data_IF_612667948926
#
_entry.id   IF_612667948926
#
_cell.length_a   1.000
_cell.length_b   1.000
_cell.length_c   1.000
_cell.angle_alpha   90.00
_cell.angle_beta   90.00
_cell.angle_gamma   90.00
#
_symmetry.space_group_name_H-M   'P 1'
#
loop_
_entity.id
_entity.type
_entity.pdbx_description
1 polymer ?
#
# COMPACT_ATOMS: atom_id res chain seq x y z
N UNK A 1 -50.74 -63.52 7.06
CA UNK A 1 -50.22 -63.56 5.73
C UNK A 1 -50.27 -62.33 5.04
N UNK A 2 -49.02 -61.70 4.53
CA UNK A 2 -48.86 -60.92 3.60
C UNK A 2 -50.22 -60.07 2.21
N UNK A 3 -50.16 -58.89 2.12
CA UNK A 3 -49.24 -57.45 1.88
C UNK A 3 -50.48 -56.62 1.55
N UNK A 4 -50.25 -55.52 1.55
CA UNK A 4 -50.76 -54.55 0.64
C UNK A 4 -51.04 -53.23 1.40
N UNK A 5 -51.05 -52.20 1.90
CA UNK A 5 -51.31 -50.65 2.30
C UNK A 5 -50.40 -49.59 1.38
N UNK A 6 -51.28 -48.77 0.44
CA UNK A 6 -50.69 -47.99 -0.72
C UNK A 6 -50.01 -47.19 0.13
N UNK A 7 -49.17 -46.35 -0.37
CA UNK A 7 -48.15 -45.21 0.28
C UNK A 7 -48.88 -43.76 0.46
N UNK A 8 -48.93 -43.14 1.26
CA UNK A 8 -48.21 -41.99 1.71
C UNK A 8 -48.61 -40.47 1.12
N UNK A 9 -49.20 -39.71 1.89
CA UNK A 9 -49.44 -38.26 1.63
C UNK A 9 -47.80 -37.56 0.34
N UNK A 10 -48.57 -37.02 -0.08
CA UNK A 10 -47.62 -35.56 -1.09
C UNK A 10 -47.99 -35.00 0.17
N UNK A 11 -46.85 -34.33 0.77
CA UNK A 11 -46.88 -33.00 1.09
C UNK A 11 -45.88 -32.47 -0.20
N UNK A 12 -46.70 -31.31 -0.07
CA UNK A 12 -46.19 -30.31 -1.10
C UNK A 12 -45.06 -29.46 -0.38
N UNK A 13 -43.80 -29.36 -1.40
CA UNK A 13 -42.58 -28.67 -1.09
C UNK A 13 -42.69 -27.30 -1.57
N UNK A 14 -42.82 -26.25 0.09
CA UNK A 14 -42.83 -25.20 -0.13
C UNK A 14 -42.10 -25.18 -0.89
N UNK A 15 -41.94 -23.98 -2.38
CA UNK A 15 -41.17 -23.04 -2.86
C UNK A 15 -40.44 -22.30 -2.09
N UNK A 16 -39.05 -22.25 -1.23
CA UNK A 16 -38.76 -21.02 -0.94
C UNK A 16 -38.36 -20.70 -2.02
N UNK A 17 -38.68 -19.45 -2.37
CA UNK A 17 -38.68 -17.89 -2.46
C UNK A 17 -37.65 -17.23 -1.97
N UNK A 18 -36.29 -17.56 -2.94
CA UNK A 18 -35.29 -16.75 -2.62
C UNK A 18 -35.37 -15.69 -3.48
N UNK A 19 -35.64 -14.66 -2.29
CA UNK A 19 -36.25 -13.36 -2.87
C UNK A 19 -34.61 -12.55 -2.63
N UNK A 20 -33.99 -12.91 -3.81
CA UNK A 20 -32.55 -12.60 -4.47
C UNK A 20 -32.63 -10.80 -4.49
N UNK A 21 -32.95 -10.77 -3.49
CA UNK A 21 -32.90 -8.86 -2.91
C UNK A 21 -31.32 -8.22 -3.88
N UNK A 22 -31.64 -7.70 -4.85
CA UNK A 22 -31.24 -6.93 -5.51
C UNK A 22 -30.51 -5.64 -5.24
N UNK A 23 -30.07 -5.85 -4.20
CA UNK A 23 -29.28 -4.22 -4.05
C UNK A 23 -28.54 -3.35 -4.90
N UNK A 24 -29.43 -2.37 -5.55
CA UNK A 24 -28.92 -1.52 -6.44
C UNK A 24 -27.31 -1.41 -6.12
N UNK A 25 -26.72 -1.45 -7.44
CA UNK A 25 -25.59 -1.30 -7.28
C UNK A 25 -25.15 0.33 -7.38
N UNK A 26 -24.77 0.81 -5.93
CA UNK A 26 -24.79 2.03 -5.37
C UNK A 26 -23.25 2.40 -6.67
N UNK A 27 -23.59 3.55 -7.25
CA UNK A 27 -22.33 4.18 -7.92
C UNK A 27 -21.26 4.25 -7.22
N UNK A 28 -20.28 3.96 -7.82
CA UNK A 28 -18.86 4.62 -7.05
C UNK A 28 -19.12 6.07 -7.41
N UNK A 29 -18.15 6.95 -6.49
CA UNK A 29 -17.82 8.33 -6.59
C UNK A 29 -17.07 8.34 -7.82
N UNK A 30 -16.68 9.30 -8.79
CA UNK A 30 -15.63 8.94 -9.67
C UNK A 30 -14.20 9.24 -9.31
N UNK A 31 -13.47 8.46 -9.13
CA UNK A 31 -12.32 8.63 -8.40
C UNK A 31 -11.28 9.54 -9.26
N UNK A 32 -11.63 9.09 -10.41
CA UNK A 32 -11.50 9.46 -11.86
C UNK A 32 -11.41 10.95 -12.25
N UNK A 33 -11.79 12.08 -11.63
CA UNK A 33 -12.18 13.29 -12.67
C UNK A 33 -10.42 13.61 -12.93
N UNK A 34 -11.04 14.51 -13.72
CA UNK A 34 -9.45 15.24 -14.95
C UNK A 34 -8.87 15.82 -13.78
N UNK A 35 -9.27 16.72 -12.87
CA UNK A 35 -8.58 17.43 -11.91
C UNK A 35 -7.68 16.49 -10.71
N UNK A 36 -8.13 15.39 -10.73
CA UNK A 36 -6.90 14.33 -9.04
C UNK A 36 -6.50 13.61 -10.25
N UNK A 37 -6.27 13.16 -11.84
CA UNK A 37 -5.46 12.88 -12.89
C UNK A 37 -4.54 13.96 -13.11
N UNK A 38 -4.83 15.03 -13.28
CA UNK A 38 -3.67 16.20 -13.54
C UNK A 38 -3.24 16.37 -12.81
N UNK A 39 -3.60 16.34 -11.13
CA UNK A 39 -2.50 16.67 -9.81
C UNK A 39 -1.86 15.24 -9.11
N UNK A 40 -2.29 13.91 -9.85
CA UNK A 40 -1.23 13.07 -10.13
C UNK A 40 -0.27 13.01 -10.83
N UNK A 41 -0.28 13.55 -11.90
CA UNK A 41 0.57 13.74 -13.09
C UNK A 41 1.35 14.69 -12.66
N UNK A 42 0.76 16.18 -12.27
CA UNK A 42 1.83 17.01 -11.73
C UNK A 42 2.89 16.35 -10.85
N UNK A 43 2.22 15.97 -9.41
CA UNK A 43 3.16 15.13 -8.35
C UNK A 43 3.69 14.03 -8.94
N UNK A 44 4.01 13.04 -9.77
CA UNK A 44 4.54 12.34 -10.66
C UNK A 44 5.62 12.94 -11.52
N UNK A 45 5.73 14.10 -11.97
CA UNK A 45 6.06 15.04 -12.09
C UNK A 45 7.55 15.67 -11.97
N UNK A 46 7.58 15.96 -10.37
CA UNK A 46 8.61 16.25 -9.51
C UNK A 46 9.52 15.30 -9.24
N UNK A 47 8.96 14.28 -9.42
CA UNK A 47 10.04 13.05 -9.57
C UNK A 47 10.37 12.29 -10.64
N UNK A 48 10.40 13.15 -11.77
CA UNK A 48 11.17 12.46 -13.07
C UNK A 48 12.58 11.88 -12.97
N UNK A 49 13.36 12.86 -12.24
CA UNK A 49 14.55 12.40 -12.12
C UNK A 49 14.91 11.03 -11.27
N UNK A 50 13.84 10.21 -10.66
CA UNK A 50 13.61 8.87 -10.29
C UNK A 50 12.39 8.58 -9.88
N UNK A 51 11.57 7.96 -10.92
CA UNK A 51 10.23 7.84 -10.64
C UNK A 51 10.05 6.51 -9.73
N UNK A 52 11.25 5.55 -9.77
CA UNK A 52 11.28 4.50 -9.08
C UNK A 52 10.80 4.77 -7.41
N UNK A 53 11.15 6.15 -7.09
CA UNK A 53 10.83 6.46 -5.70
C UNK A 53 9.57 5.99 -5.21
N UNK A 54 8.37 6.91 -6.08
CA UNK A 54 6.54 6.69 -6.61
C UNK A 54 6.25 4.72 -6.22
N UNK A 55 7.20 4.18 -7.07
CA UNK A 55 6.72 2.48 -7.75
C UNK A 55 7.15 2.06 -6.80
N UNK A 56 8.02 2.25 -5.75
CA UNK A 56 8.85 1.12 -5.05
C UNK A 56 8.63 1.47 -3.46
N UNK A 57 8.62 2.63 -3.35
CA UNK A 57 8.12 3.87 -1.89
C UNK A 57 8.72 3.06 -1.19
N UNK A 58 8.52 2.77 0.36
CA UNK A 58 9.56 2.11 1.57
C UNK A 58 10.19 1.07 0.98
N UNK A 59 9.84 0.56 0.40
CA UNK A 59 10.37 -1.13 0.16
C UNK A 59 11.59 -0.87 -1.61
N UNK A 60 12.24 0.19 -2.03
CA UNK A 60 12.84 1.15 -2.33
C UNK A 60 14.42 0.48 -2.63
N UNK A 61 15.59 -0.01 -1.46
CA UNK A 61 15.88 -0.70 -1.90
C UNK A 61 16.32 -2.80 -2.14
N UNK A 62 15.12 -2.86 -1.48
CA UNK A 62 14.50 -4.41 -1.35
C UNK A 62 14.44 -4.91 -2.64
N UNK A 63 13.46 -3.67 -3.37
CA UNK A 63 12.90 -3.76 -4.94
C UNK A 63 14.37 -4.11 -5.56
N UNK A 64 15.02 -2.95 -5.33
CA UNK A 64 16.01 -3.29 -6.44
C UNK A 64 16.94 -4.15 -6.16
N UNK A 65 17.07 -4.35 -5.19
CA UNK A 65 18.16 -6.02 -4.80
C UNK A 65 16.77 -6.83 -5.97
N UNK A 66 15.69 -7.56 -5.67
CA UNK A 66 15.11 -7.84 -6.16
C UNK A 66 15.14 -8.23 -8.29
N UNK A 67 15.28 -6.19 -8.48
CA UNK A 67 15.46 -6.66 -9.81
C UNK A 67 16.60 -6.81 -9.89
N UNK A 68 17.89 -6.33 -9.59
CA UNK A 68 18.82 -7.00 -9.99
C UNK A 68 19.18 -8.23 -10.22
N UNK A 69 18.59 -9.32 -8.93
CA UNK A 69 18.31 -10.74 -9.30
C UNK A 69 17.34 -11.41 -10.07
N UNK A 70 16.56 -10.60 -10.33
CA UNK A 70 15.69 -10.94 -11.44
C UNK A 70 16.58 -11.29 -13.07
N UNK A 71 17.36 -10.26 -13.30
CA UNK A 71 17.82 -10.00 -14.27
C UNK A 71 19.24 -11.01 -14.48
N UNK A 72 19.77 -11.66 -13.37
CA UNK A 72 21.18 -12.64 -13.07
C UNK A 72 20.19 -13.40 -13.51
N UNK A 73 19.56 -14.13 -13.17
CA UNK A 73 18.40 -15.27 -13.19
C UNK A 73 17.89 -15.48 -14.40
N UNK A 74 17.24 -14.53 -15.25
CA UNK A 74 16.79 -14.39 -16.56
C UNK A 74 17.94 -14.26 -17.29
N UNK A 75 18.98 -13.72 -16.85
CA UNK A 75 20.41 -13.84 -18.00
C UNK A 75 20.98 -15.86 -18.31
N UNK A 76 21.25 -16.03 -16.97
CA UNK A 76 21.26 -17.47 -17.03
C UNK A 76 20.69 -18.41 -17.98
N UNK A 77 19.33 -17.70 -17.43
CA UNK A 77 18.11 -19.06 -18.33
C UNK A 77 17.99 -18.63 -19.29
N UNK A 78 18.06 -17.93 -20.03
CA UNK A 78 18.09 -17.25 -21.11
C UNK A 78 19.36 -18.06 -21.83
N UNK A 79 20.85 -17.78 -21.51
CA UNK A 79 21.82 -18.44 -22.27
C UNK A 79 21.87 -19.93 -21.74
N UNK A 80 20.97 -20.69 -20.79
CA UNK A 80 21.28 -21.80 -20.81
C UNK A 80 19.70 -22.39 -20.60
N UNK A 81 18.95 -22.54 -21.76
CA UNK A 81 17.59 -22.96 -21.60
C UNK A 81 17.22 -24.43 -20.89
N UNK A 82 16.48 -24.30 -20.02
CA UNK A 82 16.18 -25.46 -19.17
C UNK A 82 14.29 -25.16 -18.73
N UNK A 83 13.59 -26.17 -19.39
CA UNK A 83 12.36 -26.07 -19.60
C UNK A 83 11.96 -25.96 -17.78
N UNK A 84 12.08 -27.16 -17.33
CA UNK A 84 11.89 -27.36 -16.05
C UNK A 84 12.63 -26.09 -14.93
N UNK A 85 13.45 -25.41 -14.87
CA UNK A 85 13.94 -24.19 -14.48
C UNK A 85 13.51 -23.12 -14.43
N UNK A 86 13.09 -22.62 -15.94
CA UNK A 86 12.13 -21.87 -16.38
C UNK A 86 10.72 -22.10 -15.81
N UNK A 87 10.05 -23.61 -15.84
CA UNK A 87 9.04 -23.39 -14.68
C UNK A 87 8.90 -22.75 -13.94
N UNK A 88 9.87 -23.71 -13.07
CA UNK A 88 10.14 -23.03 -11.57
C UNK A 88 10.56 -21.39 -11.25
N UNK A 89 11.32 -21.09 -12.37
CA UNK A 89 11.38 -19.80 -12.12
C UNK A 89 10.03 -18.78 -12.52
N UNK A 90 8.85 -19.32 -13.63
CA UNK A 90 8.08 -18.61 -13.78
C UNK A 90 6.79 -19.00 -12.84
N UNK A 91 6.70 -19.51 -11.79
CA UNK A 91 6.12 -20.06 -11.06
C UNK A 91 6.39 -19.73 -9.68
N UNK A 92 7.89 -19.18 -9.64
CA UNK A 92 7.87 -18.35 -8.08
C UNK A 92 7.60 -16.43 -8.13
N UNK A 93 6.15 -16.77 -7.35
CA UNK A 93 5.91 -14.95 -7.32
C UNK A 93 6.44 -14.21 -6.61
N UNK A 94 8.14 -14.42 -5.90
CA UNK A 94 8.85 -13.40 -4.99
C UNK A 94 10.43 -14.51 -5.35
N UNK A 95 11.41 -14.16 -5.18
CA UNK A 95 12.79 -14.66 -5.06
C UNK A 95 13.13 -15.09 -4.02
N UNK A 96 12.15 -15.49 -3.46
CA UNK A 96 12.24 -16.55 -2.05
C UNK A 96 12.32 -17.56 -2.26
N UNK A 97 12.95 -18.50 -3.16
CA UNK A 97 12.66 -19.81 -3.41
C UNK A 97 14.11 -20.59 -3.30
N UNK A 98 14.51 -21.09 -2.47
CA UNK A 98 15.56 -21.90 -2.48
C UNK A 98 15.48 -23.40 -3.80
N UNK A 99 13.98 -23.24 -3.51
CA UNK A 99 13.81 -24.32 -5.01
C UNK A 99 14.82 -24.33 -6.06
N UNK A 100 15.23 -23.53 -6.51
CA UNK A 100 15.50 -23.03 -8.13
C UNK A 100 17.13 -23.65 -7.96
N UNK A 101 17.80 -22.62 -6.72
CA UNK A 101 19.06 -23.47 -6.77
C UNK A 101 19.32 -24.77 -6.32
N UNK A 102 18.55 -25.55 -5.02
CA UNK A 102 18.93 -26.32 -5.12
C UNK A 102 18.51 -27.19 -6.08
N UNK A 103 17.33 -27.59 -6.93
CA UNK A 103 17.47 -28.30 -8.34
C UNK A 103 18.58 -28.07 -9.09
N UNK A 104 19.44 -27.12 -9.03
CA UNK A 104 20.85 -27.11 -9.97
C UNK A 104 21.78 -27.89 -9.00
N UNK A 105 21.85 -27.66 -7.90
CA UNK A 105 22.77 -28.24 -7.09
C UNK A 105 22.46 -29.74 -7.47
N UNK A 106 21.25 -30.18 -7.19
CA UNK A 106 20.86 -31.51 -7.18
C UNK A 106 21.15 -32.11 -8.35
N UNK A 107 21.42 -31.58 -9.54
CA UNK A 107 21.31 -32.10 -10.78
C UNK A 107 23.17 -31.72 -10.93
N UNK A 108 24.20 -30.94 -10.22
CA UNK A 108 25.52 -31.13 -10.68
C UNK A 108 25.43 -30.02 -11.63
N UNK A 109 24.78 -29.45 -11.90
CA UNK A 109 24.67 -28.57 -13.41
C UNK A 109 25.23 -26.41 -12.49
N UNK A 110 25.88 -26.61 -11.54
CA UNK A 110 26.32 -24.95 -11.10
C UNK A 110 26.83 -24.48 -12.46
N UNK A 111 27.77 -24.64 -12.75
CA UNK A 111 29.05 -24.27 -13.81
C UNK A 111 27.91 -23.56 -15.10
N UNK A 112 26.63 -24.29 -15.38
CA UNK A 112 25.73 -23.54 -16.17
C UNK A 112 24.99 -22.71 -15.82
N UNK A 113 24.75 -22.05 -14.40
CA UNK A 113 24.17 -21.33 -14.05
C UNK A 113 24.89 -20.61 -13.11
N UNK A 114 26.07 -19.55 -13.47
CA UNK A 114 26.96 -19.33 -12.36
C UNK A 114 26.13 -17.92 -11.95
N UNK A 115 25.31 -16.84 -12.50
CA UNK A 115 25.03 -15.92 -11.89
C UNK A 115 23.86 -16.42 -10.72
N UNK A 116 23.21 -17.23 -10.76
CA UNK A 116 21.70 -18.37 -10.41
C UNK A 116 22.73 -18.73 -8.74
N UNK A 117 23.54 -19.43 -9.29
CA UNK A 117 24.24 -19.50 -7.94
C UNK A 117 25.02 -18.50 -6.93
N UNK A 118 25.44 -17.58 -7.87
CA UNK A 118 26.00 -16.45 -6.72
C UNK A 118 24.75 -15.42 -6.12
N UNK A 119 23.72 -15.58 -7.11
CA UNK A 119 22.81 -14.89 -6.12
C UNK A 119 21.78 -15.46 -4.81
N UNK A 120 22.17 -17.04 -5.03
CA UNK A 120 21.83 -17.32 -3.73
C UNK A 120 22.88 -18.23 -2.80
N UNK A 121 24.04 -17.64 -3.28
CA UNK A 121 25.79 -17.59 -2.30
C UNK A 121 25.29 -16.80 -1.30
N UNK A 122 25.96 -16.98 0.14
CA UNK A 122 26.15 -16.73 1.26
C UNK A 122 26.91 -15.21 0.91
N UNK A 123 26.22 -14.23 1.29
CA UNK A 123 27.04 -12.29 1.25
C UNK A 123 27.47 -12.37 2.39
N UNK A 124 28.55 -12.00 3.21
CA UNK A 124 29.10 -11.56 4.32
C UNK A 124 28.84 -10.12 4.67
N UNK A 125 28.87 -9.45 3.47
CA UNK A 125 28.40 -8.24 3.18
C UNK A 125 27.26 -7.65 3.53
N UNK A 126 25.76 -8.50 3.31
CA UNK A 126 24.96 -8.12 3.50
C UNK A 126 24.34 -8.37 5.02
N UNK A 127 24.44 -6.93 5.59
CA UNK A 127 24.79 -6.36 6.99
C UNK A 127 23.60 -5.66 7.31
N UNK A 128 22.74 -5.60 8.77
CA UNK A 128 21.68 -4.66 8.83
C UNK A 128 22.54 -2.77 8.57
N UNK A 129 23.92 -2.71 9.16
CA UNK A 129 24.75 -1.56 8.52
C UNK A 129 24.68 -1.19 6.88
N UNK A 130 24.54 -2.20 5.99
CA UNK A 130 24.72 -1.90 4.86
C UNK A 130 23.26 -1.47 4.11
N UNK A 131 22.46 -2.49 4.53
CA UNK A 131 20.56 -1.93 4.55
C UNK A 131 20.70 -0.35 4.74
N UNK A 132 21.05 -0.14 5.94
CA UNK A 132 20.32 0.93 6.91
C UNK A 132 21.25 2.09 6.14
N UNK A 133 22.65 2.16 5.70
CA UNK A 133 23.45 3.04 5.18
C UNK A 133 22.80 3.46 3.50
N UNK A 134 22.44 2.63 3.03
CA UNK A 134 21.60 2.88 2.17
C UNK A 134 20.70 3.55 1.64
N UNK A 135 19.57 3.09 2.81
CA UNK A 135 17.81 3.71 2.92
C UNK A 135 18.18 4.86 3.30
N UNK A 136 19.34 5.55 4.44
CA UNK A 136 19.33 6.31 5.02
C UNK A 136 20.15 7.52 3.76
N UNK A 137 21.21 7.33 2.77
CA UNK A 137 21.09 7.76 1.99
C UNK A 137 20.04 7.89 1.24
N UNK A 138 19.04 7.51 0.71
CA UNK A 138 18.34 7.33 -0.27
C UNK A 138 17.13 8.22 0.48
N UNK A 139 16.67 8.40 2.11
CA UNK A 139 15.80 8.73 2.21
C UNK A 139 15.81 9.55 3.53
N UNK A 140 16.82 9.74 3.89
CA UNK A 140 17.43 11.05 4.95
C UNK A 140 17.79 12.68 4.60
N UNK A 141 17.91 12.57 3.47
CA UNK A 141 18.13 13.44 2.55
C UNK A 141 16.79 14.24 1.68
N UNK A 142 16.67 15.57 1.70
CA UNK A 142 15.86 16.24 1.05
C UNK A 142 16.18 16.23 -0.37
N UNK A 143 16.85 15.57 -1.02
CA UNK A 143 17.11 15.77 -2.69
C UNK A 143 16.50 14.55 -3.04
N UNK A 144 15.74 14.54 -4.15
CA UNK A 144 15.66 13.45 -5.08
C UNK A 144 16.87 12.65 -6.04
N UNK A 145 17.17 11.49 -4.70
CA UNK A 145 18.56 10.75 -5.13
C UNK A 145 18.53 10.23 -6.46
N UNK A 146 18.96 9.27 -6.83
CA UNK A 146 19.38 8.05 -7.88
C UNK A 146 19.23 6.92 -7.08
N UNK A 147 18.68 6.54 -7.75
CA UNK A 147 18.72 4.67 -6.78
C UNK A 147 20.06 4.17 -7.08
N UNK A 148 20.09 3.63 -6.01
CA UNK A 148 21.48 3.29 -5.47
C UNK A 148 21.82 2.01 -6.79
N UNK A 149 23.22 1.83 -6.92
CA UNK A 149 23.23 0.13 -8.03
C UNK A 149 23.43 -0.68 -6.77
N UNK A 150 22.86 -1.77 -6.66
CA UNK A 150 23.01 -2.34 -6.29
C UNK A 150 23.65 -4.34 -6.71
N UNK A 151 24.90 -4.22 -6.05
CA UNK A 151 25.64 -5.54 -6.89
C UNK A 151 26.15 -5.63 -5.67
N UNK A 152 26.75 -6.93 -5.01
CA UNK A 152 25.91 -8.16 -6.12
C UNK A 152 24.60 -7.92 -5.26
N UNK A 153 24.00 -8.39 -6.28
CA UNK A 153 22.41 -8.80 -5.52
C UNK A 153 22.44 -10.44 -5.34
N UNK A 154 21.93 -10.10 -4.36
CA UNK A 154 22.18 -11.50 -3.50
C UNK A 154 20.65 -12.01 -1.94
N UNK A 155 19.99 -13.21 -2.03
CA UNK A 155 18.82 -13.28 -1.22
C UNK A 155 19.52 -12.73 0.10
N UNK A 156 20.44 -12.94 0.70
CA UNK A 156 21.14 -12.35 2.16
C UNK A 156 20.85 -10.78 1.87
N UNK A 157 21.20 -10.22 0.73
CA UNK A 157 21.11 -8.58 0.49
C UNK A 157 19.34 -8.22 0.50
N UNK A 158 18.63 -8.95 0.05
CA UNK A 158 17.05 -8.91 -0.50
C UNK A 158 16.56 -9.13 1.22
N UNK A 159 16.65 -10.02 1.78
CA UNK A 159 16.00 -10.17 3.09
C UNK A 159 16.73 -8.99 4.64
N UNK A 160 17.76 -8.67 4.02
CA UNK A 160 18.32 -7.90 5.32
C UNK A 160 18.24 -6.27 4.89
N UNK A 161 17.87 -5.95 3.66
CA UNK A 161 16.72 -4.88 3.15
C UNK A 161 15.33 -4.59 3.19
N UNK A 162 14.65 -5.90 3.22
CA UNK A 162 13.23 -6.50 3.68
C UNK A 162 13.31 -6.07 4.90
N UNK A 163 13.88 -6.34 6.16
CA UNK A 163 13.85 -6.30 7.35
C UNK A 163 13.74 -4.41 8.15
N UNK A 164 14.95 -4.23 7.27
CA UNK A 164 15.07 -2.47 7.37
C UNK A 164 13.98 -1.83 6.44
N UNK A 165 13.15 -2.15 5.91
CA UNK A 165 12.47 -1.16 5.21
C UNK A 165 11.09 -1.56 5.59
N UNK A 166 11.00 -3.01 5.77
CA UNK A 166 9.71 -3.01 7.20
C UNK A 166 8.88 -2.18 8.00
N UNK A 167 8.08 -1.40 7.72
CA UNK A 167 7.63 -0.50 8.90
C UNK A 167 8.35 0.92 8.78
N UNK A 168 9.19 1.14 7.47
CA UNK A 168 9.44 2.48 7.23
C UNK A 168 8.44 3.34 6.85
N UNK A 169 6.99 3.03 6.90
CA UNK A 169 6.25 3.88 6.22
C UNK A 169 6.25 5.37 6.75
N UNK A 170 6.25 5.79 7.86
CA UNK A 170 6.33 7.10 8.98
C UNK A 170 7.75 7.83 7.76
N UNK A 171 8.68 6.80 8.02
CA UNK A 171 10.22 7.77 7.71
C UNK A 171 9.76 8.22 5.86
N UNK A 172 9.20 7.07 5.25
CA UNK A 172 9.43 7.05 3.84
C UNK A 172 8.49 8.10 3.27
N UNK A 173 7.09 8.36 4.24
CA UNK A 173 6.57 9.33 3.39
C UNK A 173 6.79 10.78 3.93
N UNK A 174 7.53 10.91 5.46
CA UNK A 174 8.02 12.24 5.59
C UNK A 174 8.92 12.79 4.57
N UNK A 175 10.16 11.73 4.30
CA UNK A 175 11.34 12.31 3.33
C UNK A 175 10.76 12.54 2.41
N UNK A 176 9.41 11.57 1.30
CA UNK A 176 9.01 12.08 0.19
C UNK A 176 8.60 13.35 0.50
N UNK A 177 7.56 13.76 0.73
CA UNK A 177 7.40 15.12 1.24
C UNK A 177 8.61 16.36 1.39
N UNK A 178 9.20 16.07 2.40
CA UNK A 178 10.68 17.22 2.25
C UNK A 178 11.43 17.11 0.81
N UNK A 179 11.22 16.05 -0.12
CA UNK A 179 12.21 16.11 -1.24
C UNK A 179 10.71 16.49 -2.24
N UNK A 180 9.62 16.78 -2.44
CA UNK A 180 9.07 17.11 -2.94
C UNK A 180 8.62 18.73 -2.51
N UNK A 181 8.68 19.15 -1.60
CA UNK A 181 8.93 20.37 -0.92
C UNK A 181 10.01 21.61 -1.67
N UNK A 182 11.39 20.66 -1.47
CA UNK A 182 12.27 21.41 -2.30
C UNK A 182 12.67 21.15 -3.70
N UNK A 183 12.17 20.53 -3.98
CA UNK A 183 11.99 20.10 -5.53
C UNK A 183 11.36 21.70 -5.82
N UNK A 184 10.20 21.48 -5.11
CA UNK A 184 9.14 23.07 -5.62
C UNK A 184 9.66 24.27 -5.20
N UNK A 185 10.22 24.40 -4.19
CA UNK A 185 11.15 25.34 -3.91
C UNK A 185 10.11 26.42 -2.84
N UNK A 186 9.55 25.74 -2.44
CA UNK A 186 8.55 26.32 -1.41
C UNK A 186 9.16 26.28 -0.32
N UNK A 187 8.68 27.47 0.38
CA UNK A 187 8.95 28.33 1.92
C UNK A 187 8.72 27.50 2.96
N UNK A 188 9.39 27.45 4.34
CA UNK A 188 8.50 27.33 5.39
C UNK A 188 7.02 26.93 5.40
N UNK A 189 6.43 26.18 6.42
CA UNK A 189 5.00 26.29 5.89
C UNK A 189 4.43 27.57 7.27
N UNK A 190 3.41 28.46 6.78
CA UNK A 190 2.94 29.62 7.33
C UNK A 190 2.85 28.66 8.79
N UNK A 191 2.03 29.33 10.11
CA UNK A 191 1.77 28.88 10.80
C UNK A 191 -0.02 28.84 10.96
N UNK A 192 -0.37 29.56 9.99
CA UNK A 192 -1.95 29.28 9.73
C UNK A 192 -2.40 28.08 8.53
N UNK A 193 -1.70 27.49 7.86
CA UNK A 193 -1.28 26.43 7.57
C UNK A 193 -1.15 24.82 7.92
N UNK A 194 -0.70 25.15 9.42
CA UNK A 194 0.06 24.03 10.55
C UNK A 194 -1.94 22.88 10.63
N UNK A 195 -2.42 21.93 10.55
CA UNK A 195 -3.37 21.22 10.75
C UNK A 195 -3.11 20.57 12.38
N UNK A 196 -2.64 19.64 12.49
CA UNK A 196 -1.86 19.30 14.06
C UNK A 196 -0.52 18.38 13.96
N UNK A 197 -0.16 18.67 15.23
CA UNK A 197 0.61 17.36 15.91
C UNK A 197 0.30 16.01 16.05
N UNK A 198 -1.15 15.69 15.65
CA UNK A 198 -1.71 14.78 17.00
C UNK A 198 -3.03 13.96 15.85
N UNK A 199 -3.83 13.17 17.05
CA UNK A 199 -5.20 13.03 16.50
C UNK A 199 -5.83 14.19 16.39
N UNK A 200 -6.72 13.70 15.85
CA UNK A 200 -7.96 14.30 15.38
C UNK A 200 -9.44 14.41 15.28
N UNK A 201 -10.01 15.99 16.06
CA UNK A 201 -11.30 15.59 16.29
C UNK A 201 -12.17 14.24 17.09
N UNK A 202 -11.19 14.42 18.63
CA UNK A 202 -11.58 12.93 19.48
C UNK A 202 -12.03 11.64 19.01
N UNK A 203 -10.85 11.41 17.76
CA UNK A 203 -10.85 10.05 17.59
C UNK A 203 -10.89 9.09 18.60
N UNK A 204 -11.89 8.15 17.92
CA UNK A 204 -11.26 6.46 19.23
C UNK A 204 -11.77 5.56 18.24
N UNK A 205 -11.37 4.45 18.59
CA UNK A 205 -11.14 3.03 17.88
C UNK A 205 -12.58 2.43 18.40
N UNK A 206 -13.57 2.16 17.65
CA UNK A 206 -14.44 1.05 18.43
C UNK A 206 -14.66 -0.35 17.44
N UNK A 207 -14.98 -1.46 17.90
CA UNK A 207 -15.15 -2.36 17.55
C UNK A 207 -16.44 -2.74 16.66
N UNK A 208 -17.06 -3.07 15.94
CA UNK A 208 -18.37 -2.72 15.30
C UNK A 208 -18.55 -4.36 15.34
N UNK A 209 -19.91 -4.79 16.64
CA UNK A 209 -19.86 -6.01 16.99
C UNK A 209 -20.56 -6.88 15.59
N UNK A 210 -20.43 -6.44 14.93
CA UNK A 210 -21.62 -7.56 13.48
C UNK A 210 -20.03 -8.22 12.60
N UNK A 211 -19.64 -6.97 12.04
CA UNK A 211 -18.33 -7.20 11.42
C UNK A 211 -17.08 -7.63 12.00
N UNK A 212 -17.25 -7.45 13.25
CA UNK A 212 -15.77 -7.70 14.27
C UNK A 212 -14.61 -6.63 13.76
N UNK A 213 -14.89 -5.84 13.00
CA UNK A 213 -14.11 -4.73 12.62
C UNK A 213 -13.69 -3.26 13.33
N UNK A 214 -12.33 -3.15 13.26
CA UNK A 214 -12.32 -2.18 13.97
C UNK A 214 -12.61 -0.43 12.93
N UNK A 215 -13.52 0.20 13.53
CA UNK A 215 -13.60 1.74 13.16
C UNK A 215 -12.85 3.06 13.90
N UNK A 216 -13.02 3.82 13.32
CA UNK A 216 -12.60 5.12 13.82
C UNK A 216 -14.05 5.98 14.01
N UNK A 217 -13.99 6.26 15.09
CA UNK A 217 -15.43 7.56 15.60
C UNK A 217 -14.80 8.66 15.89
N UNK A 218 -15.39 9.49 14.96
CA UNK A 218 -15.18 11.04 15.36
C UNK A 218 -16.00 11.78 16.67
N UNK A 219 -15.55 11.92 17.73
CA UNK A 219 -16.53 12.72 19.00
C UNK A 219 -16.65 13.59 18.86
N UNK A 220 -16.20 14.63 17.45
CA UNK A 220 -16.69 16.03 17.14
C UNK A 220 -16.69 16.30 15.76
N UNK A 221 -17.87 15.94 15.13
CA UNK A 221 -18.29 16.15 13.69
C UNK A 221 -17.81 17.15 12.85
N UNK A 222 -17.81 18.53 13.86
CA UNK A 222 -17.54 20.01 13.46
C UNK A 222 -16.07 20.24 13.17
N UNK A 223 -15.41 19.35 14.25
CA UNK A 223 -13.70 19.30 14.81
C UNK A 223 -13.40 18.61 13.04
N UNK A 224 -14.19 17.53 12.86
CA UNK A 224 -13.59 16.68 11.59
C UNK A 224 -13.60 17.86 10.48
N UNK A 225 -14.89 18.64 10.27
CA UNK A 225 -15.02 19.33 8.99
C UNK A 225 -14.10 20.24 9.40
N UNK A 226 -13.57 21.43 10.15
CA UNK A 226 -12.72 22.20 10.44
C UNK A 226 -11.41 21.41 9.79
N UNK A 227 -11.03 20.44 10.25
CA UNK A 227 -9.47 19.97 9.66
C UNK A 227 -9.99 19.82 8.46
N UNK A 228 -10.60 18.83 7.81
CA UNK A 228 -11.07 18.50 6.17
C UNK A 228 -10.58 20.03 5.83
N UNK A 229 -11.20 20.91 6.41
CA UNK A 229 -11.14 22.74 5.64
C UNK A 229 -9.86 22.83 5.77
N UNK A 230 -8.68 22.97 6.13
CA UNK A 230 -7.60 23.05 6.85
C UNK A 230 -6.59 22.11 6.28
N UNK A 231 -7.02 21.22 5.93
CA UNK A 231 -6.70 20.20 5.16
C UNK A 231 -6.21 20.80 3.29
N UNK A 232 -7.31 21.26 3.01
CA UNK A 232 -7.74 21.81 1.41
C UNK A 232 -7.01 23.05 1.54
N UNK A 233 -6.69 24.02 2.76
CA UNK A 233 -6.11 25.16 2.24
C UNK A 233 -4.47 24.72 2.49
N UNK A 234 -3.95 23.81 3.35
CA UNK A 234 -3.00 23.40 2.99
C UNK A 234 -2.19 22.95 1.61
N UNK A 235 -3.39 22.32 1.40
CA UNK A 235 -2.76 21.71 -0.29
C UNK A 235 -3.36 23.21 -1.21
N UNK A 236 -3.89 23.88 -1.03
CA UNK A 236 -4.59 24.61 -2.23
C UNK A 236 -3.00 25.51 -2.19
N UNK A 237 -2.30 25.79 -0.82
CA UNK A 237 -0.81 26.33 -0.98
C UNK A 237 -0.05 25.49 -1.05
N UNK A 238 -0.06 23.72 -1.93
CA UNK A 238 1.53 23.08 -2.77
C UNK A 238 1.63 22.64 -1.32
N UNK A 239 1.29 22.60 -0.28
CA UNK A 239 1.79 21.72 1.05
C UNK A 239 1.40 20.81 1.49
N UNK A 240 1.89 19.72 1.71
CA UNK A 240 1.15 18.54 1.57
C UNK A 240 0.72 18.27 3.21
N UNK A 241 0.07 17.08 3.17
CA UNK A 241 -1.08 16.58 4.63
C UNK A 241 -0.16 15.08 4.87
N UNK A 242 0.53 14.63 6.07
CA UNK A 242 0.50 13.05 5.94
C UNK A 242 -0.62 12.96 7.12
N UNK A 243 -1.16 11.79 6.71
CA UNK A 243 -1.96 11.16 7.36
C UNK A 243 -1.78 9.92 7.65
N UNK A 244 -2.14 9.83 9.49
CA UNK A 244 -1.86 8.43 10.01
C UNK A 244 -3.62 8.00 9.66
N UNK A 245 -3.31 6.40 9.72
CA UNK A 245 -4.34 5.90 9.50
C UNK A 245 -4.38 4.40 10.05
N UNK A 246 -5.75 3.69 10.53
CA UNK A 246 -5.97 2.88 10.63
C UNK A 246 -5.98 1.89 10.14
N UNK A 247 -5.59 0.28 9.39
CA UNK A 247 -5.28 -0.13 8.39
C UNK A 247 -5.60 -1.87 8.83
N UNK A 248 -6.56 -1.84 7.61
CA UNK A 248 -7.18 -3.11 7.73
C UNK A 248 -8.13 -3.41 8.38
N UNK A 249 -7.84 -4.24 8.98
CA UNK A 249 -9.38 -4.89 9.72
C UNK A 249 -9.46 -5.11 11.08
N UNK A 250 -8.16 -4.98 12.03
CA UNK A 250 -8.21 -4.49 13.28
C UNK A 250 -7.26 -4.22 13.86
N UNK A 251 -6.81 -3.12 14.96
CA UNK A 251 -6.24 -2.62 15.48
C UNK A 251 -5.56 -2.88 16.92
N UNK A 252 -4.20 -2.78 17.16
CA UNK A 252 -3.83 -3.08 18.52
C UNK A 252 -4.34 -1.80 19.45
N UNK A 253 -5.20 -1.76 19.94
CA UNK A 253 -6.04 -1.21 21.15
C UNK A 253 -4.78 -0.54 22.31
N UNK A 254 -3.65 -1.26 22.59
CA UNK A 254 -2.91 -0.86 23.16
C UNK A 254 -2.04 0.48 22.46
N UNK A 255 -1.87 0.35 21.28
CA UNK A 255 -1.20 1.76 20.62
C UNK A 255 -2.04 3.07 20.07
N UNK A 256 -3.10 2.73 20.53
CA UNK A 256 -3.63 4.15 20.47
C UNK A 256 -3.48 5.58 20.94
N UNK A 257 -2.89 6.43 20.62
CA UNK A 257 -3.21 7.02 19.15
C UNK A 257 -2.00 6.85 18.28
N UNK A 258 -1.26 6.19 18.90
CA UNK A 258 -0.20 5.87 17.16
C UNK A 258 -0.81 5.55 15.91
N UNK A 259 -0.55 5.83 14.79
CA UNK A 259 -0.96 5.58 14.02
C UNK A 259 -0.32 4.24 13.33
N UNK A 260 -0.74 3.09 12.78
CA UNK A 260 0.20 2.09 12.34
C UNK A 260 0.54 2.25 11.17
N UNK A 261 -0.29 3.49 10.03
CA UNK A 261 0.19 3.42 8.62
C UNK A 261 0.33 5.20 8.28
N UNK A 262 0.54 5.23 7.63
CA UNK A 262 1.04 6.98 7.27
C UNK A 262 0.76 6.97 5.54
N UNK A 263 0.18 7.38 5.10
CA UNK A 263 -0.39 8.16 3.72
C UNK A 263 0.11 9.65 3.18
N UNK A 264 0.23 10.17 2.39
CA UNK A 264 0.90 11.63 1.71
C UNK A 264 -0.33 11.90 1.41
N UNK A 265 -1.25 12.88 1.39
CA UNK A 265 -2.55 13.17 0.68
C UNK A 265 -1.52 14.71 0.07
N UNK A 266 -1.93 14.66 -0.89
CA UNK A 266 -1.27 16.23 -1.99
C UNK A 266 -2.03 16.58 -2.69
N UNK A 267 -3.46 16.30 -3.03
CA UNK A 267 -4.52 16.71 -3.94
C UNK A 267 -6.25 16.35 -3.24
N UNK A 268 -6.98 17.92 -3.72
CA UNK A 268 -8.13 17.00 -3.76
C UNK A 268 -9.20 17.67 -4.65
N UNK A 269 -10.78 16.94 -4.79
CA UNK A 269 -11.87 17.31 -5.45
C UNK A 269 -12.93 17.38 -4.79
N UNK A 270 -13.51 18.52 -4.20
CA UNK A 270 -14.35 18.27 -3.20
C UNK A 270 -13.93 17.85 -1.99
N UNK A 271 -14.77 16.52 -1.64
CA UNK A 271 -14.28 15.66 -0.99
C UNK A 271 -13.55 14.50 -0.57
N UNK A 272 -13.21 13.98 -2.31
CA UNK A 272 -11.90 13.33 -2.50
C UNK A 272 -10.63 13.85 -2.57
N UNK A 273 -9.89 12.88 -1.62
CA UNK A 273 -8.47 13.58 -1.69
C UNK A 273 -7.52 12.11 -1.91
N UNK A 274 -6.61 12.57 -3.26
CA UNK A 274 -5.49 11.53 -3.57
C UNK A 274 -4.51 11.83 -2.91
N UNK A 275 -3.96 10.67 -2.02
CA UNK A 275 -2.92 10.30 -1.46
C UNK A 275 -1.79 9.75 -2.21
N UNK A 276 -0.50 9.70 -1.75
CA UNK A 276 0.90 8.24 -2.22
C UNK A 276 0.57 7.47 -0.82
N UNK A 277 1.12 6.30 -0.93
CA UNK A 277 1.28 5.16 -0.02
C UNK A 277 2.66 4.76 -0.11
N UNK A 278 3.30 5.14 0.50
CA UNK A 278 5.00 4.73 0.74
C UNK A 278 5.26 2.82 0.88
N UNK A 279 3.69 1.97 1.26
CA UNK A 279 3.31 0.64 1.27
C UNK A 279 2.77 0.65 -0.35
N UNK A 280 3.86 0.82 -1.43
CA UNK A 280 3.13 0.92 -2.79
C UNK A 280 2.49 -0.70 -3.15
N UNK A 281 2.12 -1.37 -2.44
CA UNK A 281 1.82 -3.15 -2.19
C UNK A 281 0.65 -3.28 -2.21
N UNK A 282 -0.12 -2.07 -1.46
CA UNK A 282 -1.56 -2.64 -0.98
C UNK A 282 -2.41 -1.14 -1.23
N UNK A 283 -1.61 -0.60 -1.75
CA UNK A 283 -2.47 0.56 -2.55
C UNK A 283 -2.17 1.15 -4.27
N UNK A 284 -3.30 0.06 -5.15
CA UNK A 284 -3.16 0.47 -6.49
C UNK A 284 -4.74 0.51 -7.14
N UNK A 285 -5.65 1.40 -7.17
CA UNK A 285 -6.58 1.12 -7.25
C UNK A 285 -6.65 1.22 -9.05
N UNK A 286 -6.60 0.11 -9.79
CA UNK A 286 -6.55 -0.03 -11.22
C UNK A 286 -7.32 1.13 -12.00
N UNK A 287 -8.84 1.26 -11.10
CA UNK A 287 -9.57 1.78 -12.07
C UNK A 287 -9.13 3.39 -12.75
N UNK A 288 -8.54 4.09 -11.84
CA UNK A 288 -7.67 5.30 -11.93
C UNK A 288 -6.75 5.48 -12.93
N UNK A 289 -5.79 4.48 -13.35
CA UNK A 289 -4.71 4.43 -13.94
C UNK A 289 -3.57 4.98 -13.47
N UNK A 290 -3.46 5.25 -12.10
CA UNK A 290 -2.52 5.99 -11.55
C UNK A 290 -1.54 5.47 -11.14
N UNK A 291 -1.70 3.93 -10.67
CA UNK A 291 -1.05 2.59 -11.07
C UNK A 291 -0.69 2.53 -9.25
N UNK A 292 0.28 1.73 -8.95
CA UNK A 292 0.99 1.48 -7.60
C UNK A 292 1.11 2.64 -6.89
N UNK A 293 0.86 2.71 -5.28
CA UNK A 293 1.10 3.29 -4.40
C UNK A 293 0.14 4.78 -4.52
N UNK A 294 -0.79 4.49 -5.31
CA UNK A 294 -2.14 6.07 -5.48
C UNK A 294 -3.16 5.68 -4.80
N UNK A 295 -3.74 5.84 -4.04
CA UNK A 295 -5.15 5.90 -3.39
C UNK A 295 -6.10 7.17 -3.02
N UNK A 296 -7.28 7.17 -2.64
CA UNK A 296 -8.35 7.73 -2.51
C UNK A 296 -8.97 8.16 -1.33
N UNK A 297 -9.09 9.35 -0.26
CA UNK A 297 -9.67 9.19 0.70
C UNK A 297 -10.99 10.20 0.36
N UNK A 298 -11.92 9.91 0.64
CA UNK A 298 -13.30 10.64 1.14
C UNK A 298 -13.64 10.61 2.37
N UNK A 299 -13.82 12.29 2.22
CA UNK A 299 -14.50 13.14 3.83
C UNK A 299 -16.17 12.97 3.61
N UNK A 300 -16.66 12.36 4.80
CA UNK A 300 -18.22 12.61 4.84
C UNK A 300 -18.27 13.42 6.12
N UNK A 301 -19.67 13.77 6.47
CA UNK A 301 -19.73 14.88 7.48
C UNK A 301 -19.10 13.86 9.02
N UNK A 302 -19.22 12.52 8.90
CA UNK A 302 -18.81 11.06 9.94
C UNK A 302 -17.43 10.75 10.07
N UNK A 303 -16.73 10.64 8.59
CA UNK A 303 -15.56 9.96 8.40
C UNK A 303 -14.76 10.53 7.15
N UNK A 304 -13.34 9.80 7.31
CA UNK A 304 -12.30 10.55 6.78
C UNK A 304 -11.40 8.87 6.41
N UNK A 305 -11.70 8.50 5.07
CA UNK A 305 -11.45 7.02 4.99
C UNK A 305 -10.97 6.62 3.45
N UNK A 306 -10.88 5.59 3.03
CA UNK A 306 -10.82 5.08 1.90
C UNK A 306 -12.05 4.56 1.59
N UNK A 307 -12.97 4.14 2.60
CA UNK A 307 -14.69 3.95 2.11
C UNK A 307 -14.94 5.26 1.71
N UNK A 308 -16.32 5.04 0.88
CA UNK A 308 -16.64 6.31 0.09
C UNK A 308 -18.37 6.61 1.08
N UNK A 309 -18.78 5.42 1.60
CA UNK A 309 -20.10 5.33 2.61
C UNK A 309 -19.64 4.26 3.38
N UNK A 310 -20.39 4.28 4.27
CA UNK A 310 -20.43 3.18 5.43
C UNK A 310 -20.58 1.66 5.26
N UNK A 311 -20.87 1.29 4.13
CA UNK A 311 -21.55 0.23 3.44
C UNK A 311 -19.94 -0.39 2.76
N UNK A 312 -19.80 0.32 2.01
CA UNK A 312 -18.16 0.05 1.51
C UNK A 312 -17.00 0.22 2.46
N UNK A 313 -16.94 0.78 3.32
CA UNK A 313 -16.03 0.98 4.98
C UNK A 313 -16.00 -0.65 5.35
N UNK A 314 -17.11 -1.27 5.61
CA UNK A 314 -17.46 -2.77 5.93
C UNK A 314 -17.10 -3.65 5.28
N UNK A 315 -17.26 -3.47 3.54
CA UNK A 315 -17.00 -4.69 3.01
C UNK A 315 -15.57 -4.61 2.49
N UNK A 316 -14.89 -5.49 3.32
CA UNK A 316 -13.62 -5.74 3.09
C UNK A 316 -13.35 -7.25 2.68
N UNK A 317 -12.32 -7.95 2.17
CA UNK A 317 -11.79 -9.02 2.46
C UNK A 317 -10.76 -9.36 3.40
N UNK A 318 -10.14 -10.93 3.64
CA UNK A 318 -9.39 -10.98 4.71
C UNK A 318 -8.38 -10.10 4.69
N UNK A 319 -7.80 -9.20 3.95
CA UNK A 319 -6.48 -8.37 4.14
C UNK A 319 -6.80 -7.26 4.50
N UNK A 320 -8.05 -6.96 4.56
CA UNK A 320 -8.35 -5.66 4.62
C UNK A 320 -8.77 -4.37 3.26
N UNK A 321 -8.52 -5.29 2.30
CA UNK A 321 -8.84 -4.80 0.78
C UNK A 321 -10.60 -4.36 0.46
N UNK A 322 -11.35 -3.46 0.14
CA UNK A 322 -12.41 -3.13 -0.06
C UNK A 322 -12.92 -3.96 -1.50
N UNK A 323 -14.00 -4.68 -1.14
CA UNK A 323 -14.64 -5.54 -1.97
C UNK A 323 -14.94 -5.42 -3.23
N UNK A 324 -15.49 -4.22 -3.38
CA UNK A 324 -15.83 -3.20 -4.27
C UNK A 324 -14.82 -3.34 -5.46
N UNK A 325 -13.76 -3.18 -4.83
CA UNK A 325 -11.86 -2.36 -5.79
C UNK A 325 -10.91 -3.30 -5.10
N UNK A 326 -11.05 -4.23 -5.66
CA UNK A 326 -9.60 -5.01 -4.98
C UNK A 326 -8.38 -4.09 -5.09
N UNK A 327 -7.80 -3.84 -4.03
CA UNK A 327 -6.37 -3.41 -3.90
C UNK A 327 -6.95 -1.98 -3.91
N UNK A 328 -7.79 -1.40 -2.89
CA UNK A 328 -7.89 -0.24 -2.10
C UNK A 328 -8.02 -0.61 -1.17
N UNK A 329 -7.10 -0.72 -0.20
CA UNK A 329 -6.39 -1.00 1.21
C UNK A 329 -7.47 -0.08 2.25
N UNK A 330 -8.16 -0.65 3.31
CA UNK A 330 -9.08 0.34 3.93
C UNK A 330 -8.13 0.82 4.84
N UNK A 331 -8.09 2.29 4.47
CA UNK A 331 -7.92 2.95 5.60
C UNK A 331 -8.56 4.09 6.81
N UNK A 332 -8.43 4.10 7.85
CA UNK A 332 -9.42 5.33 8.35
C UNK A 332 -8.72 6.28 9.26
N UNK A 333 -8.67 7.15 8.62
CA UNK A 333 -7.98 8.90 9.09
C UNK A 333 -7.89 9.30 10.69
N UNK A 334 -6.96 9.25 11.64
CA UNK A 334 -7.08 9.52 12.39
C UNK A 334 -6.38 10.37 13.53
N UNK A 335 -5.07 11.11 12.50
CA UNK A 335 -3.87 11.81 12.63
C UNK A 335 -3.65 12.28 11.34
N UNK A 336 -3.97 13.77 11.50
CA UNK A 336 -2.90 14.80 10.33
C UNK A 336 -1.97 15.85 10.74
N UNK A 337 -1.11 15.70 9.88
CA UNK A 337 -0.23 16.83 9.94
C UNK A 337 0.12 17.02 8.85
N UNK A 338 0.50 18.58 8.32
CA UNK A 338 0.94 19.39 7.35
C UNK A 338 2.80 19.08 7.52
N UNK A 339 3.39 18.71 6.42
CA UNK A 339 4.71 18.85 6.14
C UNK A 339 5.04 19.81 5.08
N UNK A 340 6.39 19.84 5.45
CA UNK A 340 7.57 19.23 6.15
C UNK A 340 7.37 19.65 7.77
N UNK A 341 7.65 19.44 8.93
CA UNK A 341 7.74 19.65 10.57
C UNK A 341 8.82 20.44 10.78
#
# INVERSE_FOLDING_TARGET
MEVNQDPGLQWAVGTNIVNTLVIPRRVSPSMNTPRLSSAVANFKSVFNANPKILTLGQFHIHYLVHEEMNKDITTDLNAKPDAELNQIWNNMKNVNSKTLINKIKSRGIEANYPNIVKAYSKDNSATPIWAKTLYDHFWNGDTINPSPNIIPATLDRYLVAFDQEKGACYKSTRALARKYIKAKGLQPIPNSLKISLGQIANANVVRDPLSNLDNVVYGNPQALQQIISNIKKALDASYLVECGVLSGVKHEMSQFPIPEHYVLVFAYDGDTFVFWDSDVTVSNIKATGWGKGFGVLFATNNTFSTGFDSVDLMSVDVNGNHLQLSQRHRYQVYYVQTLPV
#
